data_IF_663118547450
#
_entry.id   IF_663118547450
#
_cell.length_a   1.000
_cell.length_b   1.000
_cell.length_c   1.000
_cell.angle_alpha   90.00
_cell.angle_beta   90.00
_cell.angle_gamma   90.00
#
_symmetry.space_group_name_H-M   'P 1'
#
loop_
_entity.id
_entity.type
_entity.pdbx_description
1 polymer ?
#
# COMPACT_ATOMS: atom_id res chain seq x y z
N UNK A 1 -14.71 8.43 13.72
CA UNK A 1 -13.31 8.29 13.19
C UNK A 1 -12.82 7.80 14.88
N UNK A 2 -12.32 6.45 14.94
CA UNK A 2 -11.32 6.31 15.95
C UNK A 2 -10.22 6.95 15.76
N UNK A 3 -9.91 7.96 16.79
CA UNK A 3 -8.79 8.56 16.64
C UNK A 3 -7.85 7.04 17.04
N UNK A 4 -6.95 7.05 15.79
CA UNK A 4 -5.51 6.32 15.84
C UNK A 4 -4.83 6.98 16.56
N UNK A 5 -5.05 6.66 18.57
CA UNK A 5 -3.90 7.04 19.42
C UNK A 5 -2.86 7.15 18.87
N UNK A 6 -2.47 8.18 18.43
CA UNK A 6 -0.40 7.37 18.75
C UNK A 6 -0.36 7.32 19.50
N UNK A 7 0.24 5.68 19.68
CA UNK A 7 0.47 4.77 20.86
C UNK A 7 2.02 5.27 21.45
N UNK A 8 2.61 5.91 20.45
CA UNK A 8 3.94 6.70 20.77
C UNK A 8 4.05 7.87 21.08
N UNK A 9 2.56 8.39 21.49
CA UNK A 9 2.65 10.12 22.43
C UNK A 9 2.32 9.54 23.41
N UNK A 10 3.13 9.21 24.65
CA UNK A 10 3.81 9.16 25.55
C UNK A 10 4.50 10.29 26.35
N UNK A 11 3.93 11.12 26.97
CA UNK A 11 4.87 12.56 27.60
C UNK A 11 6.24 12.44 28.43
N UNK A 12 7.19 12.79 27.80
CA UNK A 12 8.58 12.56 28.22
C UNK A 12 8.76 13.78 29.24
N UNK A 13 9.60 13.62 30.29
CA UNK A 13 10.30 14.55 31.15
C UNK A 13 10.96 15.67 30.57
N UNK A 14 11.50 17.00 30.95
CA UNK A 14 11.96 18.42 30.17
C UNK A 14 13.48 17.69 29.41
N UNK A 15 14.26 16.64 30.79
CA UNK A 15 15.38 16.54 30.11
C UNK A 15 15.34 15.69 29.06
N UNK A 16 14.27 14.23 28.94
CA UNK A 16 14.44 13.51 28.37
C UNK A 16 13.98 13.79 26.56
N UNK A 17 13.15 14.97 27.40
CA UNK A 17 12.42 15.89 25.71
C UNK A 17 13.78 15.88 24.62
N UNK A 18 14.28 16.84 25.69
CA UNK A 18 15.91 17.66 24.79
C UNK A 18 16.76 17.02 24.10
N UNK A 19 16.67 15.30 24.78
CA UNK A 19 17.60 14.32 24.42
C UNK A 19 16.82 13.92 23.03
N UNK A 20 15.56 13.55 23.00
CA UNK A 20 14.61 13.49 22.11
C UNK A 20 14.69 14.29 20.83
N UNK A 21 14.42 15.62 20.72
CA UNK A 21 14.45 16.55 20.17
C UNK A 21 16.23 16.14 19.42
N UNK A 22 16.81 16.51 20.17
CA UNK A 22 18.17 16.34 19.64
C UNK A 22 18.33 14.91 18.87
N UNK A 23 18.37 14.21 18.99
CA UNK A 23 18.13 13.11 18.08
C UNK A 23 17.27 13.21 16.96
N UNK A 24 16.16 13.87 16.97
CA UNK A 24 15.35 13.95 15.76
C UNK A 24 15.67 15.27 14.84
N UNK A 25 17.18 16.23 15.06
CA UNK A 25 17.30 16.61 14.41
C UNK A 25 18.99 15.86 13.63
N UNK A 26 19.12 14.90 14.46
CA UNK A 26 20.29 14.18 13.68
C UNK A 26 19.53 13.23 13.11
N UNK A 27 18.82 12.45 12.80
CA UNK A 27 17.66 11.75 11.91
C UNK A 27 16.91 12.61 10.97
N UNK A 28 16.71 13.90 10.96
CA UNK A 28 16.46 14.42 9.69
C UNK A 28 17.41 14.87 9.01
N UNK A 29 18.70 15.35 9.59
CA UNK A 29 19.89 15.66 8.50
C UNK A 29 20.52 14.56 8.00
N UNK A 30 20.37 13.36 8.37
CA UNK A 30 20.50 12.05 7.50
C UNK A 30 19.61 11.88 6.79
N UNK A 31 17.86 11.89 6.47
CA UNK A 31 17.24 12.03 6.05
C UNK A 31 17.00 12.78 4.79
N UNK A 32 17.39 13.83 4.97
CA UNK A 32 17.32 15.10 4.23
C UNK A 32 18.59 15.10 2.87
N UNK A 33 19.38 14.23 2.87
CA UNK A 33 20.38 13.40 2.01
C UNK A 33 20.65 12.34 1.52
N UNK A 34 19.46 11.13 2.09
CA UNK A 34 19.08 9.87 1.79
C UNK A 34 18.13 10.20 0.49
N UNK A 35 18.84 9.28 -0.52
CA UNK A 35 18.14 9.88 -1.78
C UNK A 35 17.83 7.93 -2.42
N UNK A 36 17.73 7.01 -1.27
CA UNK A 36 17.37 5.84 -1.35
C UNK A 36 16.03 5.36 -1.39
N UNK A 37 15.79 4.90 -2.05
CA UNK A 37 14.26 4.48 -2.01
C UNK A 37 13.03 5.20 -2.55
N UNK A 38 11.56 5.01 -2.64
CA UNK A 38 10.63 5.95 -3.22
C UNK A 38 10.20 6.98 -1.51
N UNK A 39 9.93 7.98 -2.25
CA UNK A 39 9.67 9.66 -1.25
C UNK A 39 8.72 9.16 -0.08
N UNK A 40 7.71 7.97 -0.27
CA UNK A 40 7.11 7.86 1.26
C UNK A 40 7.96 6.78 2.06
N UNK A 41 8.49 5.99 1.25
CA UNK A 41 8.72 4.94 2.14
C UNK A 41 10.71 5.61 2.73
N UNK A 42 11.16 6.94 2.50
CA UNK A 42 11.84 7.51 2.95
C UNK A 42 10.83 7.94 4.09
N UNK A 43 10.07 9.17 4.07
CA UNK A 43 9.24 9.21 5.27
C UNK A 43 8.79 8.53 6.18
N UNK A 44 8.23 7.00 5.90
CA UNK A 44 7.75 5.80 6.98
C UNK A 44 8.69 5.77 7.49
N UNK A 45 10.78 5.65 7.13
CA UNK A 45 11.96 4.96 7.78
C UNK A 45 12.21 5.87 9.01
N UNK A 46 11.90 7.26 8.23
CA UNK A 46 12.33 8.68 9.32
C UNK A 46 11.50 8.30 10.28
N UNK A 47 9.83 8.08 10.11
CA UNK A 47 8.89 8.43 11.63
C UNK A 47 9.22 6.98 12.07
N UNK A 48 9.59 5.91 11.53
CA UNK A 48 10.00 4.87 12.15
C UNK A 48 11.10 4.69 13.01
N UNK A 49 12.33 5.50 12.99
CA UNK A 49 13.59 5.98 12.96
C UNK A 49 13.56 7.18 14.57
N UNK A 50 12.23 8.28 14.42
CA UNK A 50 12.14 9.09 15.61
C UNK A 50 11.70 7.66 16.45
N UNK A 51 10.47 7.57 16.08
CA UNK A 51 9.69 6.26 17.26
C UNK A 51 10.48 5.35 17.98
N UNK A 52 11.91 4.83 17.62
CA UNK A 52 12.69 4.29 18.37
C UNK A 52 13.34 5.33 18.95
N UNK A 53 14.02 6.67 18.74
CA UNK A 53 15.10 7.62 19.11
C UNK A 53 14.08 7.83 20.29
N UNK A 54 12.59 8.29 20.27
CA UNK A 54 11.76 8.70 21.58
C UNK A 54 12.07 7.69 22.27
N UNK A 55 12.23 6.65 22.04
CA UNK A 55 12.16 4.99 23.30
C UNK A 55 14.05 5.30 23.72
N UNK A 56 15.11 5.17 22.75
CA UNK A 56 16.12 5.08 23.19
C UNK A 56 16.71 6.40 24.09
N UNK A 57 15.42 7.52 23.69
CA UNK A 57 16.31 8.74 24.87
C UNK A 57 15.47 8.61 26.04
N UNK A 58 14.38 8.22 26.14
CA UNK A 58 13.52 7.55 27.32
C UNK A 58 14.06 6.37 28.10
N UNK A 59 14.20 5.14 27.50
CA UNK A 59 14.98 4.15 28.09
C UNK A 59 16.38 4.43 27.98
N UNK A 60 17.08 4.72 27.47
CA UNK A 60 18.45 4.40 27.76
C UNK A 60 19.11 5.94 27.85
N UNK A 61 18.43 6.75 27.99
CA UNK A 61 19.09 8.51 27.49
C UNK A 61 20.11 8.50 26.98
N UNK A 62 19.99 8.15 25.82
CA UNK A 62 20.79 8.25 24.56
C UNK A 62 21.09 9.24 23.57
N UNK A 63 22.15 9.91 23.63
CA UNK A 63 22.54 11.00 23.25
C UNK A 63 22.83 11.21 21.69
N UNK A 64 22.81 9.66 20.91
CA UNK A 64 23.23 9.66 19.84
C UNK A 64 22.79 8.46 18.86
N UNK A 65 22.68 7.89 18.22
CA UNK A 65 22.20 6.56 17.68
C UNK A 65 23.52 6.31 16.71
N UNK A 66 24.51 6.47 16.90
CA UNK A 66 25.75 6.02 16.19
C UNK A 66 26.02 4.04 16.62
N UNK A 67 25.84 3.60 18.21
CA UNK A 67 26.27 2.45 18.24
C UNK A 67 24.97 2.19 19.00
N UNK A 68 24.05 1.56 18.28
CA UNK A 68 22.66 0.64 18.26
C UNK A 68 23.31 -0.73 18.29
N UNK A 69 23.17 -1.10 19.42
CA UNK A 69 23.55 -2.66 19.90
C UNK A 69 22.07 -3.68 20.26
N UNK A 70 22.58 -5.08 20.16
CA UNK A 70 21.54 -6.07 20.05
C UNK A 70 20.45 -5.68 21.56
N UNK A 71 20.93 -5.75 22.61
CA UNK A 71 20.01 -5.29 23.40
C UNK A 71 19.04 -4.42 23.38
N UNK A 72 19.27 -3.19 22.67
CA UNK A 72 18.50 -2.13 22.77
C UNK A 72 17.24 -2.20 21.38
N UNK A 73 17.81 -3.52 20.62
CA UNK A 73 16.50 -4.06 19.85
C UNK A 73 15.34 -4.69 20.89
N UNK A 74 16.32 -5.65 21.34
CA UNK A 74 15.36 -6.65 22.20
C UNK A 74 14.37 -5.56 23.10
N UNK A 75 14.67 -4.80 24.19
CA UNK A 75 13.72 -3.72 24.77
C UNK A 75 13.17 -3.37 23.88
N UNK A 76 13.31 -2.88 22.64
CA UNK A 76 12.47 -1.83 21.81
C UNK A 76 11.28 -3.13 21.12
N UNK A 77 11.60 -3.83 21.02
CA UNK A 77 10.76 -5.04 20.51
C UNK A 77 9.68 -5.11 21.59
N UNK A 78 10.67 -5.90 22.51
CA UNK A 78 9.40 -6.54 23.93
C UNK A 78 8.11 -5.07 24.32
N UNK A 79 9.00 -3.60 24.24
CA UNK A 79 8.27 -2.28 24.28
C UNK A 79 6.98 -2.34 23.38
N UNK A 80 7.45 -2.56 22.20
CA UNK A 80 6.38 -2.49 20.76
C UNK A 80 5.46 -3.68 21.30
N UNK A 81 5.95 -5.06 21.63
CA UNK A 81 4.89 -5.73 21.45
C UNK A 81 4.40 -5.54 23.05
N UNK A 82 4.57 -5.36 23.98
CA UNK A 82 4.05 -4.50 25.57
C UNK A 82 2.18 -3.91 24.75
N UNK A 83 3.12 -3.10 24.02
CA UNK A 83 2.15 -1.86 23.33
C UNK A 83 0.61 -2.19 22.47
N UNK A 84 1.02 -3.58 22.15
CA UNK A 84 -0.11 -4.14 21.56
C UNK A 84 0.33 -3.44 19.84
N UNK A 85 1.66 -3.29 19.39
CA UNK A 85 1.63 -3.06 18.23
C UNK A 85 1.44 -4.72 17.43
N UNK A 86 0.99 -4.46 16.06
CA UNK A 86 0.89 -5.46 15.00
C UNK A 86 2.65 -5.72 14.46
N UNK A 87 2.55 -6.92 14.42
CA UNK A 87 3.93 -7.50 14.14
C UNK A 87 4.12 -6.81 12.60
N UNK A 88 3.38 -6.68 11.57
CA UNK A 88 4.09 -5.68 10.59
C UNK A 88 4.29 -4.46 11.10
N UNK A 89 3.82 -3.82 11.89
CA UNK A 89 4.25 -2.45 12.20
C UNK A 89 6.06 -2.63 12.73
N UNK A 90 5.90 -3.12 14.07
CA UNK A 90 7.24 -3.85 14.07
C UNK A 90 8.45 -4.27 13.50
N UNK A 91 8.11 -5.12 12.39
CA UNK A 91 8.47 -5.38 11.08
C UNK A 91 9.20 -4.01 10.33
N UNK A 92 8.46 -3.24 10.30
CA UNK A 92 8.56 -2.09 9.42
C UNK A 92 9.84 -0.92 10.35
N UNK A 93 9.31 -1.10 11.80
CA UNK A 93 10.33 0.32 12.42
C UNK A 93 11.77 -0.43 12.32
N UNK A 94 11.49 -2.02 12.08
CA UNK A 94 12.94 -2.81 12.58
C UNK A 94 13.87 -2.10 11.16
N UNK A 95 13.22 -2.39 10.16
CA UNK A 95 13.75 -1.94 8.86
C UNK A 95 14.43 -0.77 8.82
N UNK A 96 13.18 0.39 9.20
CA UNK A 96 13.90 1.41 9.03
C UNK A 96 15.14 2.10 10.44
N UNK A 97 14.99 1.36 11.84
CA UNK A 97 16.19 1.59 12.23
C UNK A 97 17.84 0.87 11.79
N UNK A 98 17.12 -0.14 11.27
CA UNK A 98 18.52 -0.91 10.52
C UNK A 98 19.13 -0.51 9.60
N UNK A 99 18.37 0.72 8.36
CA UNK A 99 18.42 1.35 7.35
C UNK A 99 19.23 2.63 7.80
N UNK A 100 18.55 3.20 9.00
CA UNK A 100 19.19 4.21 9.84
C UNK A 100 20.65 3.70 9.85
N UNK A 101 20.98 2.84 10.72
CA UNK A 101 22.37 2.31 11.08
C UNK A 101 23.42 2.39 9.84
N UNK A 102 22.76 1.99 8.89
CA UNK A 102 24.01 1.80 7.91
C UNK A 102 24.36 3.37 7.39
N UNK A 103 23.33 4.15 7.25
CA UNK A 103 23.56 5.38 6.94
C UNK A 103 24.62 6.54 7.56
N UNK A 104 24.42 5.62 9.06
CA UNK A 104 25.27 6.84 10.04
C UNK A 104 26.88 5.90 9.73
N UNK A 105 26.97 4.90 8.92
CA UNK A 105 28.36 3.79 9.47
C UNK A 105 28.23 2.35 10.03
N UNK A 106 27.33 2.37 10.44
CA UNK A 106 26.78 1.07 11.37
C UNK A 106 26.88 -0.24 10.44
N UNK A 107 26.75 -1.16 11.11
CA UNK A 107 26.68 -2.34 9.71
C UNK A 107 25.47 -3.06 10.72
N UNK A 108 24.78 -3.09 9.92
CA UNK A 108 22.93 -3.80 10.56
C UNK A 108 23.31 -5.45 10.30
N UNK A 109 23.84 -6.12 9.72
CA UNK A 109 24.10 -7.24 9.60
C UNK A 109 24.68 -7.63 10.51
N UNK A 110 24.86 -7.21 11.91
CA UNK A 110 25.61 -7.52 13.37
C UNK A 110 24.44 -7.07 14.56
N UNK A 111 22.86 -6.96 13.73
CA UNK A 111 22.26 -6.80 14.68
C UNK A 111 21.27 -7.84 14.54
N UNK A 112 20.49 -8.20 15.50
CA UNK A 112 19.83 -9.26 14.93
C UNK A 112 18.70 -9.36 14.55
N UNK A 113 18.00 -10.28 13.48
CA UNK A 113 17.51 -10.78 12.59
C UNK A 113 15.81 -10.73 12.96
N UNK A 114 14.78 -10.47 12.75
CA UNK A 114 13.35 -10.75 13.32
C UNK A 114 12.93 -11.78 14.05
N UNK A 115 13.50 -12.78 13.32
CA UNK A 115 13.50 -14.11 14.24
C UNK A 115 13.88 -14.03 15.21
N UNK A 116 14.90 -13.82 15.11
CA UNK A 116 15.99 -13.55 16.92
C UNK A 116 15.36 -13.06 17.60
N UNK A 117 14.71 -11.77 16.96
CA UNK A 117 13.70 -11.36 17.95
C UNK A 117 12.49 -11.69 18.51
N UNK A 118 12.25 -12.15 17.83
CA UNK A 118 10.77 -12.96 18.59
C UNK A 118 9.97 -12.60 17.89
N UNK A 119 9.78 -11.83 16.40
CA UNK A 119 9.47 -10.97 15.10
C UNK A 119 8.72 -11.49 14.45
N UNK A 120 8.04 -12.55 14.35
CA UNK A 120 7.82 -13.65 13.60
C UNK A 120 6.68 -13.10 12.79
N UNK A 121 7.02 -12.97 10.96
CA UNK A 121 5.70 -12.48 10.38
C UNK A 121 4.57 -13.36 10.20
N UNK A 122 3.34 -12.72 10.20
CA UNK A 122 2.10 -13.67 9.46
C UNK A 122 2.93 -14.70 8.45
N UNK A 123 2.78 -16.06 8.97
CA UNK A 123 2.38 -17.12 7.72
C UNK A 123 1.32 -17.28 6.77
N UNK A 124 2.22 -17.84 5.11
CA UNK A 124 1.25 -17.28 3.99
C UNK A 124 0.12 -17.74 4.34
N UNK A 125 -0.12 -18.81 5.15
CA UNK A 125 -1.47 -19.55 5.21
C UNK A 125 -2.86 -19.28 6.50
N UNK A 126 -2.20 -18.27 6.84
CA UNK A 126 -2.58 -16.99 7.67
C UNK A 126 -2.69 -16.02 6.84
N UNK A 127 -2.84 -15.34 5.87
CA UNK A 127 -2.74 -14.42 4.77
C UNK A 127 -3.52 -15.06 3.95
N UNK A 128 -3.54 -15.85 3.61
CA UNK A 128 -4.53 -16.38 2.96
C UNK A 128 -6.08 -16.73 3.26
N UNK A 129 -6.70 -16.94 4.44
CA UNK A 129 -7.55 -16.56 4.96
C UNK A 129 -8.69 -15.92 4.93
N UNK A 130 -7.67 -14.26 4.49
CA UNK A 130 -9.04 -12.98 4.45
C UNK A 130 -9.01 -12.75 2.96
N UNK A 131 -10.48 -13.12 2.81
CA UNK A 131 -11.17 -12.58 1.01
C UNK A 131 -11.37 -11.08 1.05
N UNK A 132 -10.50 -10.64 0.84
CA UNK A 132 -10.31 -9.12 0.77
C UNK A 132 -11.28 -8.47 -0.63
N UNK A 133 -11.64 -9.73 -1.91
CA UNK A 133 -12.16 -9.64 -3.04
C UNK A 133 -13.24 -8.89 -2.96
N UNK A 134 -14.07 -7.40 -3.59
CA UNK A 134 -15.54 -7.18 -3.61
C UNK A 134 -15.93 -8.26 -4.31
N UNK A 135 -17.29 -7.91 -3.35
CA UNK A 135 -18.45 -9.12 -4.63
C UNK A 135 -18.97 -8.58 -5.70
N UNK A 136 -19.07 -8.73 -7.18
CA UNK A 136 -19.89 -8.13 -7.85
C UNK A 136 -20.99 -7.49 -7.92
N UNK A 137 -22.23 -7.61 -7.13
CA UNK A 137 -23.20 -6.40 -6.65
C UNK A 137 -22.39 -5.65 -5.53
N UNK A 138 -21.68 -5.51 -4.86
CA UNK A 138 -20.85 -4.64 -4.32
C UNK A 138 -20.31 -3.46 -4.96
N UNK A 139 -19.82 -3.98 -5.94
CA UNK A 139 -19.22 -2.77 -7.21
C UNK A 139 -20.07 -2.61 -7.73
N UNK A 140 -21.88 -3.32 -8.09
CA UNK A 140 -22.50 -2.77 -8.71
C UNK A 140 -23.32 -1.02 -7.81
N UNK A 141 -23.55 -1.58 -6.76
CA UNK A 141 -24.20 -1.15 -5.84
C UNK A 141 -23.08 0.27 -5.05
N UNK A 142 -22.19 0.09 -5.47
CA UNK A 142 -21.16 1.14 -5.12
C UNK A 142 -21.10 2.10 -6.43
N UNK A 143 -21.06 1.30 -7.32
CA UNK A 143 -21.24 2.05 -8.77
C UNK A 143 -22.51 2.95 -8.88
N UNK A 144 -23.59 2.91 -8.67
CA UNK A 144 -24.96 3.06 -8.30
C UNK A 144 -24.60 4.28 -7.42
N UNK A 145 -24.45 3.97 -6.01
CA UNK A 145 -24.40 5.48 -4.96
C UNK A 145 -23.42 6.60 -5.17
N UNK A 146 -22.23 6.23 -5.74
CA UNK A 146 -21.71 7.07 -6.08
C UNK A 146 -22.02 7.78 -7.03
N UNK A 147 -22.90 7.16 -7.98
CA UNK A 147 -23.94 8.51 -9.05
C UNK A 147 -24.94 9.13 -8.83
N UNK A 148 -25.41 8.72 -7.53
CA UNK A 148 -26.31 8.84 -6.91
C UNK A 148 -26.21 10.17 -6.14
N UNK A 149 -24.66 10.61 -5.39
CA UNK A 149 -24.60 11.68 -4.69
C UNK A 149 -23.32 12.43 -5.88
N UNK A 150 -23.09 12.28 -6.98
CA UNK A 150 -21.99 13.03 -7.53
C UNK A 150 -21.54 12.83 -7.82
N UNK A 151 -20.76 11.78 -7.24
CA UNK A 151 -19.33 11.25 -7.99
C UNK A 151 -18.93 10.05 -8.73
N UNK A 152 -19.75 10.35 -9.73
CA UNK A 152 -19.46 9.07 -10.70
C UNK A 152 -18.08 8.98 -11.45
N UNK A 153 -17.24 9.85 -10.95
CA UNK A 153 -15.71 9.63 -11.17
C UNK A 153 -14.87 8.61 -10.24
N UNK A 154 -15.59 8.30 -9.08
CA UNK A 154 -15.48 7.13 -8.17
C UNK A 154 -16.24 6.02 -8.85
N UNK A 155 -16.79 5.75 -8.88
CA UNK A 155 -17.44 4.56 -9.70
C UNK A 155 -16.76 4.05 -11.17
N UNK A 156 -16.67 5.27 -11.97
CA UNK A 156 -15.49 4.37 -13.57
C UNK A 156 -14.28 4.60 -12.63
N UNK A 157 -13.83 4.51 -11.42
CA UNK A 157 -12.03 4.41 -11.18
C UNK A 157 -12.41 2.91 -10.46
N UNK A 158 -13.93 2.68 -9.72
CA UNK A 158 -13.85 1.06 -9.47
C UNK A 158 -14.00 0.03 -10.42
N UNK A 159 -14.91 0.79 -11.15
CA UNK A 159 -15.22 -0.21 -12.35
C UNK A 159 -13.86 -0.39 -13.37
N UNK A 160 -13.20 0.03 -13.50
CA UNK A 160 -11.74 0.40 -14.34
C UNK A 160 -10.74 -0.66 -13.75
N UNK A 161 -11.24 -0.57 -12.15
CA UNK A 161 -9.96 -1.20 -11.77
C UNK A 161 -10.29 -2.61 -11.53
N UNK A 162 -11.45 -2.93 -11.18
CA UNK A 162 -12.02 -4.27 -11.08
C UNK A 162 -12.24 -5.03 -12.67
N UNK A 163 -12.41 -4.50 -13.35
CA UNK A 163 -11.71 -5.10 -15.03
C UNK A 163 -10.64 -4.75 -15.62
N UNK A 164 -9.48 -3.95 -15.19
CA UNK A 164 -8.21 -4.25 -15.61
C UNK A 164 -7.27 -4.49 -14.63
N UNK A 165 -7.41 -4.90 -13.07
CA UNK A 165 -6.99 -5.41 -11.80
C UNK A 165 -5.53 -3.94 -11.18
N UNK A 166 -6.23 -2.73 -12.05
CA UNK A 166 -5.00 -1.73 -11.56
C UNK A 166 -4.90 -1.15 -9.84
N UNK A 167 -3.67 -0.94 -9.51
CA UNK A 167 -3.43 0.07 -8.65
C UNK A 167 -3.83 1.15 -8.47
N UNK A 168 -5.10 1.83 -7.45
CA UNK A 168 -5.20 3.15 -6.98
C UNK A 168 -4.72 3.91 -7.57
N UNK A 169 -2.86 4.39 -7.67
CA UNK A 169 -1.81 5.29 -8.07
C UNK A 169 -2.16 4.98 -9.68
N UNK A 170 -2.08 3.69 -10.02
CA UNK A 170 -1.77 3.28 -11.92
C UNK A 170 -3.12 4.12 -12.42
N UNK A 171 -4.62 3.55 -11.95
CA UNK A 171 -5.70 4.48 -12.46
C UNK A 171 -5.57 5.90 -12.51
N UNK A 172 -4.80 6.64 -11.10
CA UNK A 172 -4.95 8.27 -11.43
C UNK A 172 -3.76 8.50 -12.40
N UNK A 173 -2.71 7.49 -13.32
CA UNK A 173 -1.57 7.72 -14.10
C UNK A 173 -2.14 7.53 -15.59
N UNK A 174 -3.33 7.01 -15.59
CA UNK A 174 -4.44 6.84 -16.89
C UNK A 174 -4.16 8.43 -17.32
N UNK A 175 -4.02 8.18 -18.91
CA UNK A 175 -4.24 9.33 -19.61
C UNK A 175 -4.51 9.10 -20.67
N UNK A 176 -5.06 10.11 -21.63
CA UNK A 176 -5.22 9.60 -23.21
C UNK A 176 -5.03 8.98 -23.77
N UNK A 177 -3.77 9.09 -24.13
CA UNK A 177 -2.86 7.55 -25.00
C UNK A 177 -3.23 6.72 -24.29
N UNK A 178 -3.15 5.89 -23.18
CA UNK A 178 -3.65 4.62 -22.56
C UNK A 178 -4.63 4.40 -22.70
N UNK A 179 -5.50 4.88 -22.87
CA UNK A 179 -6.84 5.44 -24.18
C UNK A 179 -7.17 4.84 -24.92
N UNK A 180 -5.97 5.35 -25.64
CA UNK A 180 -6.25 5.41 -27.48
C UNK A 180 -5.66 4.05 -27.05
N UNK A 181 -4.52 3.39 -26.39
CA UNK A 181 -4.03 2.00 -27.14
C UNK A 181 -4.89 1.08 -26.31
N UNK A 182 -5.53 1.10 -25.28
CA UNK A 182 -6.94 0.46 -25.31
C UNK A 182 -7.71 -0.05 -26.17
N UNK A 183 -8.18 1.01 -27.01
CA UNK A 183 -8.99 0.92 -27.97
C UNK A 183 -8.28 0.12 -29.25
N UNK A 184 -7.41 0.29 -29.37
CA UNK A 184 -6.72 0.20 -30.90
C UNK A 184 -6.09 -1.17 -30.22
N UNK A 185 -5.09 -1.40 -29.68
CA UNK A 185 -4.68 -2.53 -29.10
C UNK A 185 -5.30 -3.96 -28.33
N UNK A 186 -6.44 -3.55 -27.72
CA UNK A 186 -7.11 -4.28 -26.86
C UNK A 186 -6.11 -4.71 -25.39
N UNK A 187 -5.22 -3.42 -25.46
CA UNK A 187 -4.24 -3.57 -24.40
C UNK A 187 -4.01 -2.33 -23.50
N UNK A 188 -3.83 -2.17 -22.21
CA UNK A 188 -2.83 -0.96 -21.83
C UNK A 188 -1.45 -1.19 -21.44
N UNK A 189 -0.27 -0.58 -21.51
CA UNK A 189 1.02 -0.86 -21.29
C UNK A 189 0.84 0.02 -19.96
N UNK A 190 1.10 -0.67 -18.81
CA UNK A 190 1.17 0.02 -17.43
C UNK A 190 2.52 0.09 -16.91
N UNK A 191 3.16 1.14 -16.21
CA UNK A 191 4.25 1.07 -15.55
C UNK A 191 4.36 0.92 -14.10
N UNK A 192 4.09 0.13 -13.45
CA UNK A 192 3.99 -0.16 -12.19
C UNK A 192 5.21 0.07 -11.27
N UNK A 193 4.98 -0.22 -10.00
CA UNK A 193 6.08 0.02 -8.68
C UNK A 193 7.47 -0.80 -9.15
N UNK A 194 8.55 -0.34 -8.75
CA UNK A 194 10.06 -0.34 -9.46
C UNK A 194 10.07 -0.20 -10.54
N UNK A 195 9.34 0.63 -11.53
CA UNK A 195 9.63 0.78 -12.94
C UNK A 195 9.39 -0.25 -13.82
N UNK A 196 8.59 -1.51 -13.36
CA UNK A 196 8.47 -2.35 -14.02
C UNK A 196 7.20 -2.30 -14.96
N UNK A 197 7.12 -2.61 -16.62
CA UNK A 197 6.04 -2.16 -17.37
C UNK A 197 5.42 -3.88 -17.71
N UNK A 198 4.25 -3.45 -17.85
CA UNK A 198 3.50 -4.64 -17.96
C UNK A 198 2.33 -4.28 -19.04
N UNK A 199 1.75 -5.64 -20.00
CA UNK A 199 0.16 -4.98 -20.97
C UNK A 199 -0.48 -5.58 -20.04
N UNK A 200 -1.41 -5.01 -19.58
CA UNK A 200 -2.84 -5.46 -18.92
C UNK A 200 -4.02 -5.38 -20.27
N UNK A 201 -4.91 -7.03 -20.59
CA UNK A 201 -5.15 -6.88 -21.62
C UNK A 201 -7.19 -6.52 -21.57
N UNK A 202 -7.39 -5.68 -22.03
CA UNK A 202 -8.43 -5.00 -22.38
C UNK A 202 -9.90 -5.60 -23.04
N UNK A 203 -10.69 -5.94 -22.34
CA UNK A 203 -11.72 -6.98 -23.13
C UNK A 203 -13.26 -6.23 -22.74
N UNK A 204 -13.37 -5.31 -22.18
CA UNK A 204 -14.44 -4.63 -22.43
C UNK A 204 -14.28 -2.91 -23.08
N UNK A 205 -14.64 -2.57 -23.87
CA UNK A 205 -14.03 -1.03 -23.68
C UNK A 205 -15.26 -0.25 -24.01
N UNK A 206 -16.30 -0.23 -23.55
CA UNK A 206 -17.39 0.40 -23.00
C UNK A 206 -17.07 1.63 -21.94
N UNK A 207 -16.21 1.32 -21.27
CA UNK A 207 -16.09 2.40 -20.59
C UNK A 207 -14.57 3.07 -20.82
N UNK A 208 -13.56 2.22 -21.42
CA UNK A 208 -12.66 3.47 -22.31
C UNK A 208 -12.82 4.10 -22.84
N UNK A 209 -14.10 3.56 -24.03
CA UNK A 209 -14.42 4.48 -24.74
C UNK A 209 -15.58 6.00 -24.40
N UNK A 210 -16.04 6.08 -23.73
CA UNK A 210 -16.74 7.45 -22.82
C UNK A 210 -15.82 8.07 -21.89
N UNK A 211 -14.67 6.94 -21.51
CA UNK A 211 -13.13 8.21 -20.60
C UNK A 211 -12.36 8.44 -22.09
N UNK A 212 -12.61 8.11 -23.10
CA UNK A 212 -11.46 8.73 -24.38
C UNK A 212 -12.37 10.01 -24.68
N UNK A 213 -13.18 9.75 -25.02
CA UNK A 213 -14.24 10.97 -25.00
C UNK A 213 -14.18 12.35 -24.24
N UNK A 214 -14.42 11.55 -23.36
CA UNK A 214 -14.73 12.89 -21.77
C UNK A 214 -13.03 12.97 -21.63
N UNK A 215 -12.23 13.12 -22.48
CA UNK A 215 -10.54 13.46 -21.63
C UNK A 215 -9.63 14.10 -22.48
N UNK A 216 -9.11 15.58 -22.59
CA UNK A 216 -8.42 16.13 -23.17
C UNK A 216 -7.08 15.19 -23.38
N UNK A 217 -6.27 15.62 -24.88
CA UNK A 217 -4.75 15.58 -25.01
C UNK A 217 -4.50 16.50 -24.12
N UNK A 218 -2.82 15.32 -23.53
CA UNK A 218 -2.41 15.62 -22.39
C UNK A 218 -3.33 15.41 -20.77
N UNK A 219 -4.08 15.84 -20.48
CA UNK A 219 -4.72 15.47 -19.47
C UNK A 219 -4.85 14.02 -18.33
N UNK A 220 -4.60 13.53 -17.62
CA UNK A 220 -4.87 12.35 -17.02
C UNK A 220 -6.33 12.11 -16.87
N UNK A 221 -6.57 10.73 -16.81
CA UNK A 221 -8.53 10.46 -16.99
C UNK A 221 -8.82 11.10 -15.31
N UNK A 222 -8.46 10.80 -14.50
CA UNK A 222 -9.35 10.97 -13.01
C UNK A 222 -8.89 12.03 -12.32
N UNK A 223 -7.61 12.86 -13.12
CA UNK A 223 -6.78 14.01 -12.14
C UNK A 223 -7.40 15.26 -12.57
N UNK A 224 -7.83 16.23 -12.36
CA UNK A 224 -8.62 17.39 -12.73
C UNK A 224 -7.08 18.74 -12.87
N UNK A 225 -7.54 19.55 -13.51
CA UNK A 225 -6.16 20.37 -13.67
C UNK A 225 -5.93 21.29 -12.24
N UNK A 226 -5.18 21.49 -11.45
CA UNK A 226 -4.67 21.64 -10.49
C UNK A 226 -4.74 20.80 -8.91
N UNK A 227 -5.59 19.47 -9.53
CA UNK A 227 -6.04 18.63 -8.40
C UNK A 227 -4.63 17.85 -8.11
N UNK A 228 -4.45 17.58 -6.80
CA UNK A 228 -3.14 16.85 -6.54
C UNK A 228 -3.51 15.33 -6.26
N UNK A 229 -2.52 14.56 -7.07
CA UNK A 229 -3.08 13.01 -7.28
C UNK A 229 -3.04 12.08 -5.41
N UNK A 230 -2.20 12.75 -5.17
CA UNK A 230 -2.57 12.08 -3.39
C UNK A 230 -3.53 12.27 -2.64
N UNK A 231 -4.22 13.30 -2.60
CA UNK A 231 -5.13 14.20 -2.69
C UNK A 231 -6.83 13.25 -3.29
N UNK A 232 -6.74 13.09 -4.64
CA UNK A 232 -7.28 12.23 -5.28
C UNK A 232 -7.41 11.09 -4.47
N UNK A 233 -6.19 10.31 -4.49
CA UNK A 233 -5.98 8.93 -3.90
C UNK A 233 -6.60 8.92 -2.38
N UNK A 234 -6.39 9.70 -1.40
CA UNK A 234 -6.81 10.01 -0.51
C UNK A 234 -8.06 9.70 -0.31
N UNK A 235 -9.10 11.10 -0.98
CA UNK A 235 -10.60 10.88 -1.52
C UNK A 235 -11.05 9.87 -1.61
N UNK A 236 -11.12 9.35 -2.71
CA UNK A 236 -11.56 8.00 -2.89
C UNK A 236 -11.87 6.86 -1.57
N UNK A 237 -10.22 6.69 -1.25
CA UNK A 237 -10.31 6.06 -0.27
C UNK A 237 -11.21 5.81 1.44
N UNK A 238 -11.39 7.15 1.32
CA UNK A 238 -12.02 7.95 2.61
C UNK A 238 -13.37 7.73 2.41
N UNK A 239 -13.90 7.87 0.50
CA UNK A 239 -14.98 7.70 0.07
C UNK A 239 -15.82 6.37 0.81
N UNK A 240 -14.76 5.27 -0.19
CA UNK A 240 -14.66 4.12 0.48
C UNK A 240 -15.48 3.85 2.04
N UNK A 241 -14.18 4.11 2.39
CA UNK A 241 -14.52 3.47 3.87
C UNK A 241 -15.82 4.17 4.94
N UNK A 242 -15.80 6.13 4.38
CA UNK A 242 -17.12 6.66 5.53
C UNK A 242 -18.66 6.27 4.58
N UNK A 243 -18.65 5.37 3.36
CA UNK A 243 -20.01 4.74 2.95
C UNK A 243 -20.52 3.62 2.72
N UNK A 244 -19.10 2.66 3.26
CA UNK A 244 -19.51 1.14 3.29
C UNK A 244 -20.87 0.70 3.53
N UNK A 245 -21.59 0.74 4.43
CA UNK A 245 -22.64 0.51 4.86
C UNK A 245 -23.69 0.66 3.74
N UNK A 246 -22.99 1.64 2.64
CA UNK A 246 -24.51 1.94 1.48
C UNK A 246 -24.58 1.00 0.41
N UNK A 247 -23.06 0.26 0.35
CA UNK A 247 -22.75 -0.89 -0.73
C UNK A 247 -22.34 -2.12 -0.45
N UNK A 248 -21.25 -1.93 0.76
CA UNK A 248 -21.53 -3.45 1.25
C UNK A 248 -22.26 -4.43 1.63
N UNK A 249 -22.17 -6.13 1.48
CA UNK A 249 -23.62 -6.79 1.87
C UNK A 249 -22.78 -7.55 3.01
N UNK A 250 -21.41 -7.59 3.47
CA UNK A 250 -21.02 -7.87 4.94
C UNK A 250 -20.39 -6.47 5.69
N UNK A 251 -21.25 -6.44 6.33
CA UNK A 251 -20.88 -4.98 7.38
C UNK A 251 -19.52 -5.37 8.65
N UNK A 252 -18.93 -6.62 8.65
CA UNK A 252 -18.05 -7.24 9.60
C UNK A 252 -16.63 -7.16 8.23
N UNK A 253 -16.87 -6.92 7.13
CA UNK A 253 -15.71 -6.94 5.88
C UNK A 253 -15.59 -5.63 5.35
N UNK A 254 -14.17 -5.01 5.87
CA UNK A 254 -13.54 -3.97 5.44
C UNK A 254 -13.56 -4.21 3.96
N UNK A 255 -14.09 -3.42 3.39
CA UNK A 255 -14.07 -3.21 1.70
C UNK A 255 -12.64 -1.95 1.93
N UNK A 256 -11.74 -1.89 0.43
CA UNK A 256 -10.66 -1.29 0.34
C UNK A 256 -10.57 -0.91 -1.47
N UNK A 257 -9.63 -0.24 -1.96
CA UNK A 257 -9.56 -0.33 -3.10
C UNK A 257 -9.03 -1.12 -3.64
N UNK A 258 -8.23 -1.64 -2.86
CA UNK A 258 -7.37 -2.93 -3.29
C UNK A 258 -8.08 -3.82 -3.40
N UNK A 259 -9.04 -4.44 -2.96
CA UNK A 259 -9.59 -5.45 -2.66
C UNK A 259 -10.36 -5.48 -4.41
N UNK A 260 -10.32 -4.68 -5.10
CA UNK A 260 -10.83 -4.65 -6.33
C UNK A 260 -9.73 -5.14 -7.52
N UNK A 261 -8.70 -5.23 -6.96
CA UNK A 261 -7.29 -6.02 -7.11
C UNK A 261 -7.97 -7.44 -7.01
N UNK A 262 -8.32 -7.96 -5.98
CA UNK A 262 -8.41 -9.07 -5.67
C UNK A 262 -9.60 -10.24 -6.33
N UNK A 263 -10.90 -8.86 -6.55
CA UNK A 263 -12.13 -9.27 -7.25
C UNK A 263 -11.20 -9.75 -8.68
N UNK A 264 -10.84 -8.61 -9.82
CA UNK A 264 -9.63 -9.05 -10.49
C UNK A 264 -9.21 -10.35 -10.90
N UNK A 265 -8.44 -10.47 -10.11
CA UNK A 265 -7.80 -11.86 -9.65
C UNK A 265 -8.75 -12.95 -9.66
N UNK A 266 -9.26 -12.98 -8.94
CA UNK A 266 -10.36 -14.10 -8.41
C UNK A 266 -11.27 -14.69 -10.26
N UNK A 267 -11.71 -13.80 -10.45
CA UNK A 267 -12.92 -13.47 -11.93
C UNK A 267 -11.74 -13.78 -13.14
N UNK A 268 -10.72 -13.36 -13.02
CA UNK A 268 -9.85 -13.65 -14.16
C UNK A 268 -9.31 -14.86 -14.46
N UNK A 269 -8.94 -15.05 -13.21
CA UNK A 269 -8.37 -16.77 -13.29
C UNK A 269 -9.28 -17.72 -13.20
N UNK A 270 -10.70 -17.43 -12.65
CA UNK A 270 -12.11 -18.74 -13.12
C UNK A 270 -11.80 -18.77 -14.66
N UNK A 271 -12.13 -17.15 -15.27
CA UNK A 271 -12.21 -17.40 -16.67
C UNK A 271 -11.42 -18.22 -17.46
N UNK A 272 -10.30 -17.85 -17.04
CA UNK A 272 -8.84 -18.62 -17.64
C UNK A 272 -9.83 -19.97 -17.02
N UNK A 273 -9.70 -20.65 -16.33
CA UNK A 273 -9.43 -22.11 -16.43
C UNK A 273 -11.31 -22.56 -16.69
N UNK A 274 -12.42 -21.35 -17.46
CA UNK A 274 -13.20 -21.87 -17.98
C UNK A 274 -12.94 -21.98 -19.44
N UNK A 275 -11.84 -21.43 -19.97
CA UNK A 275 -11.22 -21.57 -21.31
C UNK A 275 -10.68 -22.62 -21.06
N UNK A 276 -10.04 -23.72 -20.13
CA UNK A 276 -9.61 -25.25 -20.25
C UNK A 276 -8.38 -24.89 -20.11
N UNK A 277 -7.76 -24.00 -19.69
CA UNK A 277 -6.45 -23.69 -18.58
C UNK A 277 -6.28 -24.14 -16.95
N UNK A 278 -5.12 -24.82 -17.27
CA UNK A 278 -4.93 -25.35 -15.84
C UNK A 278 -4.63 -24.53 -14.84
N UNK A 279 -4.91 -24.43 -13.36
CA UNK A 279 -4.60 -23.80 -12.29
C UNK A 279 -3.06 -22.92 -12.25
N UNK A 280 -2.04 -23.69 -13.18
CA UNK A 280 -0.89 -23.29 -12.81
C UNK A 280 -0.60 -22.45 -13.97
N UNK A 281 -1.03 -22.47 -15.00
CA UNK A 281 -1.35 -21.44 -16.42
C UNK A 281 -2.51 -20.40 -16.28
N UNK A 282 -3.30 -20.20 -15.67
CA UNK A 282 -3.92 -19.38 -15.21
C UNK A 282 -3.76 -18.61 -13.93
N UNK A 283 -2.76 -19.04 -12.93
CA UNK A 283 -1.87 -18.26 -12.19
C UNK A 283 -0.73 -17.80 -12.66
N UNK A 284 -0.40 -17.89 -13.63
CA UNK A 284 0.82 -17.46 -14.63
C UNK A 284 0.56 -16.36 -15.17
N UNK A 285 -0.70 -16.48 -16.00
CA UNK A 285 -1.35 -15.45 -16.79
C UNK A 285 -0.97 -14.17 -15.65
N UNK A 286 -2.55 -14.34 -14.67
CA UNK A 286 -3.09 -13.35 -14.18
C UNK A 286 -1.83 -12.59 -13.16
N UNK A 287 -0.59 -13.53 -12.86
CA UNK A 287 0.47 -13.10 -12.52
C UNK A 287 1.05 -11.62 -12.63
N UNK A 288 1.31 -12.27 -13.82
CA UNK A 288 1.98 -10.95 -14.95
C UNK A 288 0.57 -9.91 -15.35
N UNK A 289 -1.08 -10.19 -15.76
CA UNK A 289 -1.19 -8.98 -16.28
C UNK A 289 -1.40 -8.26 -14.82
N UNK A 290 -1.39 -8.47 -13.38
CA UNK A 290 -1.10 -7.96 -12.33
C UNK A 290 0.42 -7.51 -11.99
N UNK A 291 1.68 -8.12 -12.56
CA UNK A 291 2.94 -7.27 -12.72
C UNK A 291 3.38 -7.94 -11.05
N UNK A 292 3.10 -8.71 -10.17
CA UNK A 292 3.36 -9.66 -9.72
C UNK A 292 5.22 -10.15 -10.08
N UNK A 293 5.14 -11.48 -10.91
CA UNK A 293 6.14 -11.75 -11.35
C UNK A 293 6.20 -13.28 -10.68
N UNK A 294 5.83 -13.39 -9.66
CA UNK A 294 5.19 -14.14 -8.36
C UNK A 294 4.53 -15.19 -8.46
N UNK A 295 4.21 -16.74 -8.39
CA UNK A 295 2.92 -16.75 -8.85
C UNK A 295 2.03 -17.19 -7.25
N UNK A 296 3.65 -17.29 -6.10
CA UNK A 296 3.13 -17.25 -4.57
C UNK A 296 2.32 -16.50 -4.08
N UNK A 297 2.62 -14.80 -4.96
CA UNK A 297 1.77 -14.20 -4.40
C UNK A 297 0.15 -13.60 -5.14
N UNK A 298 0.09 -14.41 -6.05
CA UNK A 298 -1.20 -14.69 -6.90
C UNK A 298 -2.12 -15.38 -5.92
N UNK A 299 -1.65 -16.56 -5.23
CA UNK A 299 -2.03 -17.06 -4.59
C UNK A 299 -2.93 -16.06 -3.42
N UNK A 300 -2.15 -15.19 -2.70
CA UNK A 300 -2.55 -14.63 -1.52
C UNK A 300 -4.12 -13.76 -2.51
N UNK A 301 -4.29 -13.48 -3.26
CA UNK A 301 -5.08 -12.75 -4.00
C UNK A 301 -6.80 -14.03 -4.42
N UNK A 302 -6.23 -15.06 -4.23
CA UNK A 302 -7.28 -16.12 -5.07
C UNK A 302 -8.23 -16.61 -3.84
N UNK A 303 -8.03 -16.15 -2.45
CA UNK A 303 -8.88 -16.45 -1.43
C UNK A 303 -9.77 -15.76 -0.85
#
# INVERSE_FOLDING_TARGET
MKKVIDKYDWELDNKTQNIYDNLCVQIEKIFRHCNQGAYKTRERYEAGVKNFAKFMADAFKKQNLNNIKPKHLYAYVEFMQDMGYSTSYVTTNLSAVRFFYDQVGGDSSKLPNNNRLGVISRSKEERIGDNKAWRHLEIENFIRYASDVGQERYGDMVRLSSQLGLRIHEVCRLNKSHLRQALQEYKITIKGKGGLVRDVPVRDKTLIQKLYNNTQRGEKVFIKQGEQTHRVIKNIQMFIYNNQDKFALDKDKQLTFHGLRHFYCQNRHKELMQHGLTDLQARKIVSRELGHYRINITEIYLN
#
